data_IF_640459375933
#
_entry.id   IF_640459375933
#
_cell.length_a   1.000
_cell.length_b   1.000
_cell.length_c   1.000
_cell.angle_alpha   90.00
_cell.angle_beta   90.00
_cell.angle_gamma   90.00
#
_symmetry.space_group_name_H-M   'P 1'
#
loop_
_entity.id
_entity.type
_entity.pdbx_description
1 polymer ?
#
# COMPACT_ATOMS: atom_id res chain seq x y z
N UNK A 1 -3.60 -8.64 24.93
CA UNK A 1 -2.87 -10.20 25.61
C UNK A 1 -1.45 -10.09 24.89
N UNK A 2 -1.54 -10.69 23.46
CA UNK A 2 -0.34 -10.82 22.74
C UNK A 2 0.52 -10.15 22.86
N UNK A 3 0.27 -8.66 22.75
CA UNK A 3 1.65 -7.72 22.92
C UNK A 3 2.02 -7.91 24.19
N UNK A 4 1.57 -8.54 25.37
CA UNK A 4 2.02 -8.41 26.66
C UNK A 4 2.93 -9.90 27.17
N UNK A 5 2.29 -10.60 26.64
CA UNK A 5 3.02 -11.97 26.62
C UNK A 5 4.15 -12.94 25.59
N UNK A 6 3.52 -12.32 24.60
CA UNK A 6 4.42 -13.09 23.33
C UNK A 6 5.14 -11.68 22.27
N UNK A 7 5.15 -10.40 22.71
CA UNK A 7 5.95 -9.58 21.99
C UNK A 7 7.10 -9.01 22.60
N UNK A 8 8.27 -9.14 22.48
CA UNK A 8 9.16 -8.53 22.95
C UNK A 8 9.36 -6.93 22.66
N UNK A 9 9.73 -6.20 23.46
CA UNK A 9 9.86 -4.55 23.85
C UNK A 9 11.08 -4.07 24.09
N UNK A 10 11.62 -3.16 23.55
CA UNK A 10 12.67 -2.24 23.96
C UNK A 10 12.32 -1.42 24.78
N UNK A 11 12.79 -1.02 26.19
CA UNK A 11 12.69 -0.21 27.20
C UNK A 11 13.92 0.38 26.56
N UNK A 12 13.38 1.95 26.88
CA UNK A 12 14.66 2.89 26.86
C UNK A 12 15.03 3.05 28.58
N UNK A 13 16.41 2.90 28.71
CA UNK A 13 16.73 2.71 30.31
C UNK A 13 17.89 4.34 30.04
N UNK A 14 18.39 4.73 29.53
CA UNK A 14 18.67 6.18 29.39
C UNK A 14 19.05 6.99 27.79
N UNK A 15 18.78 8.22 28.29
CA UNK A 15 18.48 9.62 26.78
C UNK A 15 20.03 10.37 27.64
N UNK A 16 20.91 10.31 26.77
CA UNK A 16 22.16 11.41 27.21
C UNK A 16 22.27 12.16 25.82
N UNK A 17 22.33 13.38 26.23
CA UNK A 17 22.46 14.64 24.75
C UNK A 17 23.96 14.41 24.80
N UNK A 18 24.74 14.61 23.45
CA UNK A 18 26.32 14.39 23.31
C UNK A 18 25.97 15.83 22.09
N UNK A 19 26.16 17.25 22.17
CA UNK A 19 26.08 18.48 21.55
C UNK A 19 24.74 18.50 20.47
N UNK A 20 24.75 18.13 19.82
CA UNK A 20 23.22 18.39 18.95
C UNK A 20 22.67 16.76 19.03
N UNK A 21 23.37 15.98 19.33
CA UNK A 21 23.08 14.42 19.00
C UNK A 21 22.36 14.00 19.99
N UNK A 22 21.46 13.34 20.08
CA UNK A 22 20.83 12.39 21.55
C UNK A 22 20.99 10.48 21.10
N UNK A 23 21.79 10.17 21.93
CA UNK A 23 22.19 8.73 22.43
C UNK A 23 21.22 8.14 23.39
N UNK A 24 20.51 7.25 22.65
CA UNK A 24 19.39 6.27 23.37
C UNK A 24 20.22 4.85 23.87
N UNK A 25 20.23 4.66 25.13
CA UNK A 25 20.23 3.40 25.40
C UNK A 25 19.19 2.55 26.16
N UNK A 26 19.08 1.38 25.25
CA UNK A 26 17.45 0.33 25.61
C UNK A 26 18.35 -0.90 26.58
N UNK A 27 16.91 -1.60 27.37
CA UNK A 27 17.10 -3.14 27.96
C UNK A 27 17.49 -3.70 26.63
N UNK A 28 17.64 -5.16 26.94
CA UNK A 28 17.46 -6.30 26.34
C UNK A 28 15.83 -6.52 25.38
N UNK A 29 15.48 -7.05 24.96
CA UNK A 29 14.07 -7.25 24.29
C UNK A 29 13.85 -7.95 25.06
N UNK A 30 12.58 -8.01 26.00
CA UNK A 30 11.80 -8.85 26.91
C UNK A 30 10.07 -8.24 27.01
N UNK A 31 9.66 -9.46 27.22
CA UNK A 31 8.02 -9.52 27.01
C UNK A 31 7.43 -8.50 28.47
N UNK A 32 6.82 -7.49 28.16
CA UNK A 32 6.02 -7.09 29.20
C UNK A 32 5.75 -7.69 30.84
N UNK A 33 4.67 -8.97 30.46
CA UNK A 33 5.32 -9.44 31.59
C UNK A 33 6.20 -10.99 32.37
N UNK A 34 7.23 -10.91 31.25
CA UNK A 34 8.76 -11.51 31.49
C UNK A 34 9.31 -9.97 32.81
N UNK A 35 9.11 -8.48 32.48
CA UNK A 35 9.42 -7.99 33.24
C UNK A 35 8.81 -7.91 34.10
N UNK A 36 7.71 -8.14 34.51
CA UNK A 36 6.93 -8.25 35.82
C UNK A 36 7.29 -9.04 36.38
N UNK A 37 7.09 -9.97 35.67
CA UNK A 37 7.42 -11.61 36.84
C UNK A 37 9.25 -11.35 37.67
N UNK A 38 10.31 -10.71 36.49
CA UNK A 38 11.24 -10.54 37.55
C UNK A 38 11.16 -9.45 37.87
N UNK A 39 10.45 -8.67 38.63
CA UNK A 39 10.40 -7.42 39.28
C UNK A 39 10.12 -7.62 40.59
N UNK A 40 10.58 -7.00 41.33
CA UNK A 40 10.92 -7.19 42.92
C UNK A 40 9.43 -6.49 43.53
N UNK A 41 9.25 -5.83 42.86
CA UNK A 41 7.86 -4.68 43.55
C UNK A 41 6.58 -5.26 43.30
N UNK A 42 6.63 -6.63 42.54
CA UNK A 42 5.59 -6.84 42.30
C UNK A 42 5.18 -8.67 43.09
N UNK A 43 3.78 -8.54 43.98
CA UNK A 43 3.61 -9.62 44.83
C UNK A 43 3.71 -10.84 44.16
N UNK A 44 4.19 -12.14 44.38
CA UNK A 44 4.20 -13.42 44.41
C UNK A 44 2.94 -14.06 43.66
N UNK A 45 1.42 -13.79 44.38
CA UNK A 45 0.49 -13.82 44.26
C UNK A 45 0.08 -13.83 42.64
N UNK A 46 0.65 -12.25 42.34
CA UNK A 46 0.07 -11.65 41.40
C UNK A 46 1.13 -12.24 40.00
N UNK A 47 2.60 -12.78 40.40
CA UNK A 47 3.37 -13.19 39.52
C UNK A 47 2.78 -14.44 39.03
N UNK A 48 2.49 -15.26 40.21
CA UNK A 48 1.54 -16.43 39.38
C UNK A 48 0.51 -16.77 38.98
N UNK A 49 -0.55 -15.84 39.40
CA UNK A 49 -1.84 -15.76 38.22
C UNK A 49 -1.13 -14.98 36.81
N UNK A 50 -0.31 -14.46 36.80
CA UNK A 50 0.60 -14.22 35.08
C UNK A 50 0.95 -15.37 34.77
N UNK A 51 1.39 -16.14 35.29
CA UNK A 51 1.88 -17.71 34.89
C UNK A 51 1.05 -18.62 34.34
N UNK A 52 -0.07 -18.48 35.00
CA UNK A 52 -1.08 -19.14 35.22
C UNK A 52 -1.91 -18.99 33.83
N UNK A 53 -1.91 -17.65 33.36
CA UNK A 53 -2.58 -17.10 32.56
C UNK A 53 -1.61 -17.53 31.17
N UNK A 54 -0.18 -17.36 31.09
CA UNK A 54 0.70 -17.77 29.69
C UNK A 54 0.20 -19.11 29.41
N UNK A 55 0.45 -19.93 31.06
CA UNK A 55 0.42 -20.97 30.45
C UNK A 55 -1.23 -21.67 29.85
N UNK A 56 -1.78 -20.76 30.06
CA UNK A 56 -3.50 -21.52 29.14
C UNK A 56 -3.59 -20.26 28.02
N UNK A 57 -2.65 -19.89 26.87
CA UNK A 57 -2.64 -18.77 25.98
C UNK A 57 -2.16 -20.10 25.02
N UNK A 58 -2.40 -19.72 23.94
CA UNK A 58 -1.88 -20.39 22.81
C UNK A 58 -1.39 -18.84 21.57
N UNK A 59 -0.30 -18.78 21.63
CA UNK A 59 0.27 -17.48 20.55
C UNK A 59 -0.63 -17.43 19.32
N UNK A 60 -0.85 -18.86 18.64
CA UNK A 60 -1.11 -18.67 17.02
C UNK A 60 -3.05 -18.27 17.20
N UNK A 61 -3.37 -19.36 18.22
CA UNK A 61 -5.15 -19.19 17.94
C UNK A 61 -5.47 -17.18 18.78
N UNK A 62 -4.61 -17.32 19.87
CA UNK A 62 -4.71 -15.70 20.52
C UNK A 62 -4.82 -14.95 18.95
N UNK A 63 -3.52 -15.09 18.37
CA UNK A 63 -3.43 -13.90 17.18
C UNK A 63 -4.46 -13.97 15.73
N UNK A 64 -4.78 -15.07 15.83
CA UNK A 64 -6.19 -15.30 14.85
C UNK A 64 -7.11 -14.95 15.15
N UNK A 65 -7.52 -15.01 16.53
CA UNK A 65 -8.91 -14.28 17.16
C UNK A 65 -9.05 -13.11 17.74
N UNK A 66 -7.22 -11.84 17.81
CA UNK A 66 -7.24 -10.55 17.57
C UNK A 66 -7.30 -10.23 16.14
N UNK A 67 -6.81 -11.17 15.21
CA UNK A 67 -7.03 -10.40 14.05
C UNK A 67 -8.81 -10.33 13.10
N UNK A 68 -9.28 -11.47 13.77
CA UNK A 68 -10.78 -11.79 13.43
C UNK A 68 -11.72 -10.71 13.96
N UNK A 69 -11.14 -10.34 15.55
CA UNK A 69 -11.87 -9.02 16.07
C UNK A 69 -11.85 -7.93 15.03
N UNK A 70 -9.89 -7.62 14.74
CA UNK A 70 -10.20 -6.36 14.41
C UNK A 70 -10.81 -6.27 12.78
N UNK A 71 -10.90 -7.08 12.16
CA UNK A 71 -11.48 -7.42 10.71
C UNK A 71 -12.84 -7.14 10.99
N UNK A 72 -13.81 -7.62 12.27
CA UNK A 72 -15.38 -7.45 12.65
C UNK A 72 -15.26 -6.01 12.88
N UNK A 73 -14.17 -5.24 13.65
CA UNK A 73 -14.60 -3.81 14.02
C UNK A 73 -14.34 -2.62 13.07
N UNK A 74 -12.89 -3.33 12.34
CA UNK A 74 -13.13 -2.61 10.46
C UNK A 74 -14.09 -2.07 10.02
N UNK A 75 -14.86 -3.58 9.66
CA UNK A 75 -16.05 -4.05 8.88
C UNK A 75 -17.43 -2.68 9.63
N UNK A 76 -17.48 -3.07 10.96
CA UNK A 76 -18.43 -1.97 11.32
C UNK A 76 -18.08 -0.77 11.56
N UNK A 77 -17.16 -0.18 11.67
CA UNK A 77 -16.39 1.31 10.78
C UNK A 77 -17.13 1.80 9.64
N UNK A 78 -17.32 0.69 8.72
CA UNK A 78 -17.45 0.86 7.26
C UNK A 78 -18.78 0.88 6.72
N UNK A 79 -19.50 -0.04 8.31
CA UNK A 79 -21.48 -0.16 8.16
C UNK A 79 -21.64 -0.97 7.48
N UNK A 80 -20.92 -1.96 7.14
CA UNK A 80 -20.88 -3.45 7.32
C UNK A 80 -21.89 -4.20 8.36
N UNK A 81 -22.88 -4.96 8.35
CA UNK A 81 -23.91 -5.62 9.43
C UNK A 81 -23.03 -6.80 9.86
N UNK A 82 -23.17 -6.97 11.49
CA UNK A 82 -22.42 -7.73 12.37
C UNK A 82 -22.88 -9.00 12.31
N UNK A 83 -21.93 -9.71 11.32
CA UNK A 83 -22.15 -11.14 11.27
C UNK A 83 -21.18 -11.88 12.21
N UNK A 84 -21.52 -12.45 13.21
CA UNK A 84 -20.75 -13.27 14.27
C UNK A 84 -19.88 -13.91 13.29
N UNK A 85 -18.22 -13.41 13.99
CA UNK A 85 -17.22 -14.07 13.04
C UNK A 85 -17.48 -15.45 13.72
N UNK A 86 -17.38 -16.08 12.60
CA UNK A 86 -17.33 -18.01 12.62
C UNK A 86 -16.12 -17.96 13.49
N UNK A 87 -16.03 -18.83 14.54
CA UNK A 87 -14.42 -19.08 15.39
C UNK A 87 -14.78 -20.71 15.93
N UNK A 88 -14.11 -21.82 16.09
CA UNK A 88 -13.90 -21.95 17.50
C UNK A 88 -12.37 -23.28 17.05
N UNK A 89 -12.25 -24.31 15.76
CA UNK A 89 -11.27 -24.56 15.96
C UNK A 89 -10.95 -25.18 14.46
N UNK A 90 -11.71 -25.03 13.02
CA UNK A 90 -11.10 -25.43 11.84
C UNK A 90 -10.38 -24.65 11.05
N UNK A 91 -9.42 -24.16 11.28
CA UNK A 91 -8.80 -23.61 10.42
C UNK A 91 -7.43 -22.29 11.09
N UNK A 92 -6.90 -22.82 11.97
CA UNK A 92 -5.47 -22.83 11.72
C UNK A 92 -4.63 -23.05 11.01
N UNK A 93 -5.00 -23.65 9.82
CA UNK A 93 -3.97 -24.20 8.30
C UNK A 93 -4.30 -22.87 7.50
N UNK A 94 -5.72 -22.46 7.31
CA UNK A 94 -5.62 -21.23 6.56
C UNK A 94 -5.36 -20.49 7.23
N UNK A 95 -5.06 -19.91 8.44
CA UNK A 95 -4.61 -18.60 8.73
C UNK A 95 -3.22 -18.57 9.03
N UNK A 96 -2.20 -20.04 9.28
CA UNK A 96 -0.90 -19.92 8.92
C UNK A 96 -0.74 -19.74 7.48
N UNK A 97 -1.50 -20.76 6.31
CA UNK A 97 -1.24 -20.03 4.99
C UNK A 97 -0.91 -19.02 4.41
N UNK A 98 -2.26 -18.08 5.00
CA UNK A 98 -2.32 -16.68 5.24
C UNK A 98 -1.09 -15.62 5.67
N UNK A 99 -0.60 -16.12 6.61
CA UNK A 99 0.43 -15.48 7.04
C UNK A 99 1.57 -15.14 6.40
N UNK A 100 1.88 -16.59 5.42
CA UNK A 100 3.30 -16.62 4.51
C UNK A 100 2.94 -15.20 3.71
N UNK A 101 1.81 -14.77 2.96
CA UNK A 101 1.59 -13.64 2.44
C UNK A 101 1.30 -12.47 2.80
N UNK A 102 0.91 -12.40 4.21
CA UNK A 102 0.86 -11.23 4.63
C UNK A 102 1.43 -10.02 4.58
N UNK A 103 2.97 -10.36 4.59
CA UNK A 103 3.81 -9.13 4.69
C UNK A 103 3.68 -7.83 3.13
N UNK A 104 3.08 -8.74 2.00
CA UNK A 104 3.00 -8.37 0.63
C UNK A 104 2.12 -7.29 0.96
N UNK A 105 0.82 -7.38 1.78
CA UNK A 105 -0.12 -6.54 1.88
C UNK A 105 0.22 -5.33 2.41
N UNK A 106 1.37 -4.85 3.17
CA UNK A 106 1.75 -4.06 4.30
C UNK A 106 1.05 -3.73 5.38
N UNK A 107 0.26 -3.17 5.68
CA UNK A 107 -0.31 -2.82 7.16
C UNK A 107 -1.46 -4.35 7.42
N UNK A 108 -0.56 -5.00 8.10
CA UNK A 108 -1.93 -6.56 7.97
C UNK A 108 -3.15 -5.85 8.98
N UNK A 109 -3.39 -5.49 9.68
CA UNK A 109 -4.19 -4.42 10.77
C UNK A 109 -5.21 -3.88 10.31
N UNK A 110 -6.23 -4.49 9.74
CA UNK A 110 -7.55 -3.98 9.15
C UNK A 110 -7.82 -2.34 9.99
N UNK A 111 -6.98 -2.41 10.92
CA UNK A 111 -7.95 -1.25 12.13
C UNK A 111 -6.62 0.71 11.84
N UNK A 112 -5.57 -0.08 11.17
CA UNK A 112 -4.59 0.82 10.63
C UNK A 112 -4.25 0.95 9.24
N UNK A 113 -5.20 0.34 8.45
CA UNK A 113 -5.03 0.60 7.21
C UNK A 113 -5.41 2.26 7.05
N UNK A 114 -4.68 2.98 6.19
CA UNK A 114 -4.75 4.31 5.63
C UNK A 114 -6.19 4.48 4.75
N UNK A 115 -7.23 5.25 4.96
CA UNK A 115 -8.23 5.29 4.45
C UNK A 115 -7.60 5.52 2.99
N UNK A 116 -8.24 5.09 1.58
CA UNK A 116 -7.67 5.46 0.53
C UNK A 116 -8.12 6.93 0.80
N UNK A 117 -7.21 7.92 0.11
CA UNK A 117 -8.17 9.16 0.13
C UNK A 117 -8.51 9.03 -1.19
N UNK A 118 -9.34 9.70 -1.55
CA UNK A 118 -10.56 10.18 -2.79
C UNK A 118 -9.52 10.86 -3.63
N UNK A 119 -9.74 10.41 -4.62
CA UNK A 119 -8.55 11.53 -5.91
C UNK A 119 -9.45 12.64 -5.83
N UNK A 120 -8.98 13.64 -5.42
CA UNK A 120 -9.67 14.68 -5.81
C UNK A 120 -9.65 15.29 -6.92
N UNK A 121 -10.55 15.27 -7.77
CA UNK A 121 -11.52 15.65 -8.83
C UNK A 121 -11.43 17.30 -9.05
N UNK A 122 -11.23 18.05 -8.37
CA UNK A 122 -10.68 19.72 -9.00
C UNK A 122 -9.60 20.00 -8.71
N UNK A 123 -9.67 20.95 -9.94
CA UNK A 123 -8.09 21.39 -10.34
C UNK A 123 -8.43 22.90 -9.93
N UNK A 124 -7.11 23.45 -8.67
CA UNK A 124 -7.34 25.15 -8.65
C UNK A 124 -7.30 25.69 -9.44
N UNK A 125 -6.98 25.33 -10.85
CA UNK A 125 -6.57 26.23 -11.93
C UNK A 125 -6.70 25.57 -13.05
N UNK A 126 -7.06 26.49 -13.94
CA UNK A 126 -7.38 26.25 -15.57
C UNK A 126 -5.88 26.03 -15.68
N UNK A 127 -5.91 24.82 -16.82
CA UNK A 127 -4.52 24.26 -17.56
C UNK A 127 -4.32 25.40 -18.29
N UNK A 128 -2.95 25.96 -18.37
CA UNK A 128 -2.77 26.77 -19.06
C UNK A 128 -2.35 26.44 -20.43
N UNK A 129 -2.08 25.01 -20.72
CA UNK A 129 -1.53 24.78 -21.68
C UNK A 129 -2.99 23.84 -22.90
N UNK A 130 -3.92 23.99 -22.09
CA UNK A 130 -5.36 23.41 -23.18
C UNK A 130 -5.18 24.16 -24.17
N UNK A 131 -5.11 25.13 -24.78
CA UNK A 131 -5.11 25.78 -26.14
C UNK A 131 -4.25 25.42 -26.54
N UNK A 132 -3.35 26.05 -26.34
CA UNK A 132 -2.11 25.06 -27.18
C UNK A 132 -1.71 23.27 -27.64
N UNK A 133 -2.19 22.68 -26.47
CA UNK A 133 -2.38 21.01 -26.82
C UNK A 133 -2.63 20.59 -28.10
N UNK A 134 -3.42 21.17 -28.79
CA UNK A 134 -3.94 20.48 -30.30
C UNK A 134 -2.77 20.26 -30.94
N UNK A 135 -1.90 21.71 -31.28
CA UNK A 135 -0.29 22.04 -31.35
C UNK A 135 0.78 21.29 -31.14
N UNK A 136 0.72 20.87 -30.06
CA UNK A 136 1.88 20.13 -28.95
C UNK A 136 1.19 18.70 -29.59
N UNK A 137 0.80 18.13 -29.72
CA UNK A 137 -0.03 16.64 -29.81
C UNK A 137 0.58 16.29 -31.33
N UNK A 138 0.44 17.47 -32.53
CA UNK A 138 1.55 17.03 -33.71
C UNK A 138 2.62 16.79 -33.48
N UNK A 139 3.08 18.01 -32.45
CA UNK A 139 5.03 17.47 -32.52
C UNK A 139 4.95 16.63 -32.10
N UNK A 140 4.16 15.69 -30.74
CA UNK A 140 4.59 14.28 -30.19
C UNK A 140 4.28 13.59 -31.30
N UNK A 141 3.13 13.64 -32.20
CA UNK A 141 2.51 12.48 -33.12
C UNK A 141 4.33 12.16 -34.18
N UNK A 142 4.64 13.54 -34.72
CA UNK A 142 5.63 13.31 -35.64
C UNK A 142 6.99 13.13 -35.02
N UNK A 143 7.12 13.19 -33.82
CA UNK A 143 8.51 13.13 -32.64
C UNK A 143 8.26 12.66 -31.45
N UNK A 144 7.90 11.08 -30.86
CA UNK A 144 7.60 10.90 -30.34
C UNK A 144 8.40 11.11 -28.82
N UNK A 145 9.59 10.67 -29.37
CA UNK A 145 11.38 10.94 -28.22
C UNK A 145 11.39 12.87 -27.78
N UNK A 146 10.65 13.02 -28.16
CA UNK A 146 11.59 14.82 -28.21
C UNK A 146 10.89 15.33 -26.84
N UNK A 147 11.35 15.97 -26.33
CA UNK A 147 11.46 16.26 -24.23
C UNK A 147 10.49 17.25 -24.07
N UNK A 148 9.63 17.20 -23.27
CA UNK A 148 8.64 17.83 -22.58
C UNK A 148 9.53 19.95 -22.25
N UNK A 149 10.52 18.94 -22.40
CA UNK A 149 11.66 21.00 -21.99
C UNK A 149 11.86 21.72 -23.38
N UNK A 150 12.19 20.77 -24.63
CA UNK A 150 12.76 21.02 -25.61
C UNK A 150 10.66 21.68 -26.28
N UNK A 151 10.16 21.35 -26.12
CA UNK A 151 8.40 21.70 -26.49
C UNK A 151 7.94 22.78 -25.88
N UNK A 152 8.65 23.27 -24.41
CA UNK A 152 8.42 23.93 -23.83
C UNK A 152 9.18 25.11 -24.08
N UNK A 153 10.34 24.83 -24.28
CA UNK A 153 11.52 26.45 -24.73
C UNK A 153 10.77 26.44 -26.44
N UNK A 154 10.13 25.76 -27.41
CA UNK A 154 9.90 26.08 -28.86
C UNK A 154 8.84 26.85 -28.27
N UNK A 155 7.96 26.16 -27.56
CA UNK A 155 6.06 27.22 -27.18
C UNK A 155 6.71 28.78 -26.90
N UNK A 156 7.74 29.00 -25.55
CA UNK A 156 7.91 30.64 -25.32
C UNK A 156 8.79 30.75 -26.10
N UNK A 157 9.35 30.49 -27.33
CA UNK A 157 9.78 31.53 -28.43
C UNK A 157 8.57 31.33 -29.19
N UNK A 158 7.71 31.57 -29.76
CA UNK A 158 6.87 31.28 -30.19
C UNK A 158 5.74 32.37 -29.72
N UNK A 159 5.75 32.12 -27.78
CA UNK A 159 4.76 33.02 -27.18
C UNK A 159 5.38 33.97 -25.79
N UNK A 160 6.06 34.41 -26.06
CA UNK A 160 7.30 35.11 -24.62
C UNK A 160 6.18 35.48 -23.75
N UNK A 161 5.03 35.88 -23.91
CA UNK A 161 4.23 36.41 -22.40
C UNK A 161 3.31 35.92 -22.59
N UNK A 162 2.96 34.41 -22.71
CA UNK A 162 1.67 33.34 -22.54
C UNK A 162 2.37 32.24 -21.36
N UNK A 163 3.55 31.88 -21.01
CA UNK A 163 4.39 30.94 -20.79
C UNK A 163 5.78 31.47 -19.99
N UNK A 164 5.05 30.58 -18.08
CA UNK A 164 5.81 31.08 -17.27
C UNK A 164 7.02 30.03 -17.13
N UNK A 165 8.12 30.29 -16.53
CA UNK A 165 9.53 29.15 -16.66
C UNK A 165 8.67 27.85 -15.07
N UNK A 166 8.18 28.33 -14.03
CA UNK A 166 7.49 27.27 -13.06
C UNK A 166 6.15 26.75 -13.57
N UNK A 167 5.69 26.67 -15.34
CA UNK A 167 5.11 25.67 -15.80
C UNK A 167 5.66 24.46 -16.54
N UNK A 168 6.50 24.13 -16.29
CA UNK A 168 7.24 22.82 -16.79
C UNK A 168 6.68 21.97 -16.00
N UNK A 169 6.68 21.87 -15.03
CA UNK A 169 6.19 21.00 -14.33
C UNK A 169 4.67 20.24 -14.67
N UNK A 170 3.82 21.01 -15.07
CA UNK A 170 2.36 20.68 -15.66
C UNK A 170 2.70 20.27 -16.96
N UNK A 171 3.70 20.48 -18.18
CA UNK A 171 3.42 19.96 -19.05
C UNK A 171 4.25 18.70 -19.34
N UNK A 172 5.43 18.90 -18.23
CA UNK A 172 5.89 17.28 -17.95
C UNK A 172 4.96 16.05 -17.64
N UNK A 173 4.32 16.85 -17.11
CA UNK A 173 3.09 15.89 -16.88
C UNK A 173 2.44 15.25 -17.39
N UNK A 174 1.56 16.67 -18.16
CA UNK A 174 0.74 16.41 -19.50
C UNK A 174 1.23 15.41 -20.66
N UNK A 175 2.80 15.66 -21.49
CA UNK A 175 3.64 14.69 -21.79
C UNK A 175 3.58 13.24 -21.26
N UNK A 176 4.15 13.33 -20.01
CA UNK A 176 3.92 11.69 -19.22
C UNK A 176 2.88 11.04 -19.52
N UNK A 177 1.29 11.46 -18.93
CA UNK A 177 -0.03 10.90 -19.18
C UNK A 177 -0.46 11.04 -20.91
N UNK A 178 0.02 11.21 -21.70
CA UNK A 178 -0.10 11.16 -23.02
C UNK A 178 1.13 10.27 -23.42
N UNK A 179 2.48 9.75 -23.22
CA UNK A 179 3.16 8.84 -23.38
C UNK A 179 3.03 7.54 -22.76
N UNK A 180 2.34 7.41 -21.59
CA UNK A 180 1.59 6.41 -20.74
C UNK A 180 0.30 5.93 -22.01
N UNK A 181 -0.63 6.72 -22.00
CA UNK A 181 -1.72 6.11 -23.11
C UNK A 181 -1.02 5.94 -24.48
N UNK A 182 -0.51 6.55 -25.22
CA UNK A 182 0.59 5.61 -25.82
C UNK A 182 0.81 4.73 -26.47
N UNK A 183 1.62 4.13 -25.06
CA UNK A 183 2.53 2.92 -24.81
C UNK A 183 1.10 1.95 -24.05
N UNK A 184 0.16 2.37 -23.83
CA UNK A 184 -0.86 1.41 -23.30
C UNK A 184 -1.84 1.29 -24.96
N UNK A 185 -1.78 1.90 -25.91
CA UNK A 185 -2.39 1.75 -26.89
C UNK A 185 -1.46 0.50 -27.93
N UNK A 186 -0.52 0.85 -27.74
CA UNK A 186 0.73 0.43 -28.49
C UNK A 186 0.51 -1.33 -27.90
N UNK A 187 0.94 -1.52 -26.53
CA UNK A 187 0.68 -2.67 -25.47
C UNK A 187 -0.36 -3.73 -26.05
N UNK A 188 -2.05 -2.74 -25.78
CA UNK A 188 -3.25 -3.41 -26.02
C UNK A 188 -3.13 -3.81 -27.73
N UNK A 189 -3.08 -3.25 -28.39
CA UNK A 189 -3.06 -3.46 -29.45
C UNK A 189 -2.14 -4.56 -30.39
N UNK A 190 -0.94 -4.69 -29.55
CA UNK A 190 -0.08 -5.55 -30.00
C UNK A 190 -0.96 -6.72 -29.33
N UNK A 191 -1.74 -7.45 -27.92
CA UNK A 191 -2.82 -7.98 -27.77
C UNK A 191 -3.98 -9.11 -28.45
N UNK A 192 -4.36 -7.87 -29.35
CA UNK A 192 -5.52 -8.11 -30.11
C UNK A 192 -4.89 -8.29 -31.47
N UNK A 193 -3.53 -8.32 -32.10
CA UNK A 193 -3.43 -8.74 -33.38
C UNK A 193 -2.58 -10.15 -32.78
N UNK A 194 -2.08 -10.71 -32.41
CA UNK A 194 -1.74 -12.18 -31.41
C UNK A 194 -2.92 -12.80 -31.54
N UNK A 195 -4.74 -12.64 -31.43
CA UNK A 195 -5.48 -13.49 -31.11
C UNK A 195 -6.20 -13.84 -32.21
N UNK A 196 -5.93 -13.18 -33.47
CA UNK A 196 -6.84 -13.07 -34.65
C UNK A 196 -5.92 -14.43 -35.98
N UNK A 197 -5.02 -15.05 -35.51
CA UNK A 197 -3.96 -15.56 -36.63
C UNK A 197 -3.88 -17.45 -35.89
N UNK A 198 -5.17 -17.68 -35.65
CA UNK A 198 -5.34 -19.09 -35.13
C UNK A 198 -6.97 -19.30 -35.11
N UNK A 199 -7.45 -19.34 -36.90
CA UNK A 199 -9.33 -19.61 -37.07
C UNK A 199 -9.42 -19.92 -38.62
N UNK A 200 -8.78 -20.60 -38.88
CA UNK A 200 -8.95 -20.50 -40.37
C UNK A 200 -8.48 -22.14 -40.91
N UNK A 201 -8.90 -23.55 -40.53
CA UNK A 201 -9.04 -24.14 -41.11
C UNK A 201 -10.52 -24.82 -41.87
N UNK A 202 -10.93 -25.36 -43.25
CA UNK A 202 -12.18 -25.24 -43.49
C UNK A 202 -12.38 -27.04 -43.09
N UNK A 203 -13.49 -27.22 -41.94
CA UNK A 203 -14.13 -28.55 -42.28
C UNK A 203 -15.35 -29.03 -42.61
N UNK A 204 -15.60 -29.18 -44.10
CA UNK A 204 -16.14 -29.36 -45.17
C UNK A 204 -16.86 -30.49 -45.40
N UNK A 205 -17.63 -31.34 -45.55
CA UNK A 205 -18.23 -32.63 -46.22
C UNK A 205 -17.57 -33.99 -45.84
N UNK A 206 -18.42 -34.08 -44.59
CA UNK A 206 -19.26 -35.82 -44.62
C UNK A 206 -20.76 -35.59 -45.41
N UNK A 207 -20.60 -36.46 -46.50
CA UNK A 207 -21.98 -37.03 -47.15
C UNK A 207 -21.61 -37.77 -48.33
N UNK A 208 -21.22 -39.13 -47.88
CA UNK A 208 -22.72 -40.33 -48.17
C UNK A 208 -21.97 -41.15 -47.63
#
# INVERSE_FOLDING_TARGET
LFVNFFQPSFKLLRKERIGARVRKHYATPETPASRLLASPGVADAAKEKLRAVLASLDPLRLLDEIRTMQRHIAGLGRGEQAHTPPHRDLDLERFLASLATAWMEGEVRPTHQRKPMARRTWRTRVDPFEKVWPKMLVWLENDPDRTAKELFARLREENPSAFRAGQLRTLQRRVKEWRMAAARRLVLSESDASKGRNGEVPDAALGK
#
